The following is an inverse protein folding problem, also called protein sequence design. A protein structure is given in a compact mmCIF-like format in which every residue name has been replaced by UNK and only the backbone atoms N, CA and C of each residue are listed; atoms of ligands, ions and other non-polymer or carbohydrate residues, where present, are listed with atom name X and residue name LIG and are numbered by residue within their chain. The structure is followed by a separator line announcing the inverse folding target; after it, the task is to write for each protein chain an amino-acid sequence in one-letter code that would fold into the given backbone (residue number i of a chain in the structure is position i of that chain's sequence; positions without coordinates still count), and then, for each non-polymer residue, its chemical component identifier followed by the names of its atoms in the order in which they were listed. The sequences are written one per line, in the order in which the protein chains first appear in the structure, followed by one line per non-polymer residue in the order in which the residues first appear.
data_IF_184677960952
#
_entry.id   IF_184677960952
#
_cell.length_a   1.000
_cell.length_b   1.000
_cell.length_c   1.000
_cell.angle_alpha   90.00
_cell.angle_beta   90.00
_cell.angle_gamma   90.00
#
_symmetry.space_group_name_H-M   'P 1'
#
loop_
_entity.id
_entity.type
_entity.pdbx_description
1 polymer ?
#
# COMPACT_ATOMS: atom_id res chain seq x y z
N UNK A 1 12.40 -12.81 -3.43
CA UNK A 1 11.69 -12.87 -1.81
C UNK A 1 12.14 -13.82 -1.25
N UNK A 2 12.13 -14.08 0.56
CA UNK A 2 13.07 -15.22 1.13
C UNK A 2 12.24 -16.31 1.21
N UNK A 3 13.17 -17.47 0.62
CA UNK A 3 12.82 -18.61 0.19
C UNK A 3 12.98 -19.37 2.36
N UNK A 4 13.06 -18.41 2.89
CA UNK A 4 13.10 -19.09 4.73
C UNK A 4 12.25 -18.08 5.11
N UNK A 5 11.43 -18.49 6.01
CA UNK A 5 10.92 -17.72 7.11
C UNK A 5 12.24 -17.33 8.14
N UNK A 6 12.29 -16.45 8.74
CA UNK A 6 13.06 -15.79 9.47
C UNK A 6 12.23 -15.73 11.20
N UNK A 7 12.94 -15.42 12.32
CA UNK A 7 12.50 -14.88 13.27
C UNK A 7 12.73 -13.70 13.74
N UNK A 8 12.42 -13.19 14.58
CA UNK A 8 12.20 -11.48 14.80
C UNK A 8 13.56 -11.46 15.25
N UNK A 9 13.98 -12.66 16.03
CA UNK A 9 15.66 -12.40 17.00
C UNK A 9 16.78 -12.54 15.47
N UNK A 10 16.36 -13.40 14.72
CA UNK A 10 17.37 -13.37 12.95
C UNK A 10 17.12 -12.05 12.48
N UNK A 11 15.97 -11.49 12.71
CA UNK A 11 15.83 -10.08 11.83
C UNK A 11 16.51 -8.88 12.59
N UNK A 12 16.32 -9.21 13.87
CA UNK A 12 17.47 -7.90 14.78
C UNK A 12 19.10 -8.00 14.19
N UNK A 13 18.91 -9.57 14.97
CA UNK A 13 20.94 -9.86 14.49
C UNK A 13 20.78 -9.10 12.90
N UNK A 14 20.10 -9.56 11.68
CA UNK A 14 20.84 -9.18 10.79
C UNK A 14 21.09 -7.44 10.42
N UNK A 15 19.78 -6.47 11.40
CA UNK A 15 19.63 -5.50 10.81
C UNK A 15 21.23 -4.48 11.48
N UNK A 16 21.25 -5.28 12.63
CA UNK A 16 22.46 -4.94 13.70
C UNK A 16 23.63 -4.79 12.64
N UNK A 17 23.55 -6.24 11.72
CA UNK A 17 24.77 -6.88 11.17
C UNK A 17 25.21 -5.45 10.18
N UNK A 18 23.79 -4.80 9.14
CA UNK A 18 24.15 -4.17 8.30
C UNK A 18 24.14 -2.85 8.63
N UNK A 19 24.61 -2.12 9.95
CA UNK A 19 24.85 -1.05 10.64
C UNK A 19 23.72 -0.15 11.05
N UNK A 20 22.66 -1.02 11.77
CA UNK A 20 21.07 -0.03 11.82
C UNK A 20 21.81 -0.31 13.72
N UNK A 21 21.32 1.16 14.26
CA UNK A 21 22.02 1.51 15.52
C UNK A 21 20.88 2.25 16.40
N UNK A 22 20.22 2.54 17.52
CA UNK A 22 19.69 3.22 17.71
C UNK A 22 18.86 2.38 19.39
N UNK A 23 17.65 2.04 19.08
CA UNK A 23 16.92 1.71 19.82
C UNK A 23 16.92 0.08 20.02
N UNK A 24 17.08 -0.62 18.69
CA UNK A 24 17.47 -2.04 18.62
C UNK A 24 18.83 -2.77 19.20
N UNK A 25 19.62 -1.47 19.47
CA UNK A 25 20.42 -1.77 20.80
C UNK A 25 19.94 -1.45 21.86
N UNK A 26 19.73 -0.34 22.48
CA UNK A 26 19.44 0.14 23.79
C UNK A 26 18.03 -0.33 24.24
N UNK A 27 17.18 -0.70 23.27
CA UNK A 27 15.70 -1.60 23.95
C UNK A 27 15.20 -2.72 23.07
N UNK A 28 16.20 -3.33 22.98
CA UNK A 28 15.85 -5.02 22.12
C UNK A 28 14.28 -5.28 22.00
N UNK A 29 14.14 -5.50 23.22
CA UNK A 29 12.60 -5.81 23.76
C UNK A 29 11.17 -4.80 22.71
N UNK A 30 11.48 -3.39 23.14
CA UNK A 30 10.71 -2.35 21.98
C UNK A 30 10.59 -2.57 20.49
N UNK A 31 11.88 -2.72 20.03
CA UNK A 31 12.72 -3.27 18.68
C UNK A 31 11.44 -4.52 18.45
N UNK A 32 11.80 -5.15 18.90
CA UNK A 32 11.27 -6.83 18.64
C UNK A 32 9.35 -6.49 18.51
N UNK A 33 8.86 -5.54 19.71
CA UNK A 33 7.33 -5.82 19.75
C UNK A 33 6.83 -5.01 18.17
N UNK A 34 7.86 -3.77 17.90
CA UNK A 34 7.46 -3.11 16.46
C UNK A 34 7.90 -4.00 15.21
N UNK A 35 8.94 -4.79 15.62
CA UNK A 35 8.79 -5.70 14.06
C UNK A 35 7.55 -6.74 13.99
N UNK A 36 7.41 -7.17 15.31
CA UNK A 36 6.23 -8.11 15.50
C UNK A 36 4.57 -7.17 15.13
N UNK A 37 4.48 -6.03 14.99
CA UNK A 37 3.41 -4.95 14.91
C UNK A 37 3.40 -4.33 13.53
N UNK A 38 4.46 -4.21 12.95
CA UNK A 38 4.50 -3.55 11.56
C UNK A 38 5.33 -4.40 10.93
N UNK A 39 6.25 -5.40 10.86
CA UNK A 39 6.42 -6.31 10.08
C UNK A 39 7.72 -5.84 9.53
N UNK A 40 9.20 -6.58 9.39
CA UNK A 40 10.28 -6.76 8.86
C UNK A 40 10.17 -6.36 7.87
N UNK A 41 9.35 -7.03 6.64
CA UNK A 41 9.35 -6.27 5.21
C UNK A 41 8.66 -5.11 4.74
N UNK A 42 7.94 -4.95 5.79
CA UNK A 42 6.56 -3.78 5.92
C UNK A 42 7.78 -2.10 6.00
N UNK A 43 8.61 -2.35 6.89
CA UNK A 43 9.36 -1.58 7.31
C UNK A 43 10.83 -1.42 6.54
N UNK A 44 11.32 -2.58 5.85
CA UNK A 44 11.77 -2.59 4.77
C UNK A 44 11.92 -1.61 3.43
N UNK A 45 10.59 -1.53 3.39
CA UNK A 45 10.45 -0.04 2.45
C UNK A 45 11.03 1.50 2.89
N UNK A 46 11.38 1.64 4.44
CA UNK A 46 11.55 2.93 4.65
C UNK A 46 12.57 2.81 5.34
N UNK A 47 13.29 1.89 5.69
CA UNK A 47 14.97 1.98 5.92
C UNK A 47 15.67 1.88 4.28
N UNK A 48 15.21 1.40 3.81
CA UNK A 48 15.88 1.21 2.05
C UNK A 48 16.68 2.64 1.44
N UNK A 49 15.47 3.63 1.76
CA UNK A 49 16.27 5.13 1.71
C UNK A 49 18.10 5.44 2.71
N UNK A 50 18.32 4.55 3.59
CA UNK A 50 19.37 5.10 4.12
C UNK A 50 20.03 3.63 3.81
N UNK A 51 19.92 2.70 2.53
CA UNK A 51 20.96 1.74 2.06
C UNK A 51 21.93 2.49 1.59
N UNK A 52 23.65 2.30 2.03
CA UNK A 52 24.80 3.22 1.20
C UNK A 52 25.02 2.22 0.26
N UNK A 53 25.03 1.11 -0.41
CA UNK A 53 25.53 0.00 -1.18
C UNK A 53 24.10 -1.23 -1.64
N UNK A 54 24.58 -1.65 -2.38
CA UNK A 54 23.54 -2.91 -3.19
C UNK A 54 23.96 -4.26 -1.94
N UNK A 55 24.51 -4.44 -1.02
CA UNK A 55 24.52 -5.27 -0.31
C UNK A 55 23.41 -5.16 1.33
N UNK A 56 22.76 -3.59 0.74
CA UNK A 56 21.93 -3.59 1.57
C UNK A 56 22.62 -2.84 3.11
N UNK A 57 23.67 -2.80 3.18
CA UNK A 57 24.59 -2.08 4.52
C UNK A 57 23.94 -0.44 4.58
N UNK A 58 23.42 -0.05 5.85
CA UNK A 58 23.14 1.33 6.03
C UNK A 58 24.20 2.20 6.18
N UNK A 59 23.42 3.64 6.01
CA UNK A 59 24.35 4.55 6.27
C UNK A 59 24.77 4.55 7.72
N UNK A 60 26.13 5.43 8.14
CA UNK A 60 27.00 5.41 9.66
C UNK A 60 26.01 6.05 10.40
N UNK A 61 25.36 5.94 11.39
CA UNK A 61 24.11 6.24 12.22
C UNK A 61 22.80 6.22 12.10
N UNK A 62 22.56 5.44 11.13
CA UNK A 62 21.12 5.10 11.11
C UNK A 62 20.02 4.33 12.00
N UNK A 63 19.27 4.86 12.72
CA UNK A 63 18.82 4.28 13.78
C UNK A 63 17.47 4.11 13.30
N UNK A 64 17.12 2.76 13.99
CA UNK A 64 15.64 2.33 14.05
C UNK A 64 14.61 3.09 14.60
N UNK A 65 14.55 3.53 15.69
CA UNK A 65 13.32 4.90 15.48
C UNK A 65 13.35 5.94 14.47
N UNK A 66 14.38 6.38 13.88
CA UNK A 66 13.85 7.24 12.50
C UNK A 66 13.55 6.68 11.36
N UNK A 67 13.41 4.94 10.74
CA UNK A 67 12.81 4.52 10.34
C UNK A 67 11.14 4.35 10.45
N UNK A 68 10.98 3.76 12.14
CA UNK A 68 9.88 3.67 12.27
C UNK A 68 8.90 5.19 12.26
N UNK A 69 9.45 6.74 12.73
CA UNK A 69 9.07 7.66 12.82
C UNK A 69 8.67 8.03 10.48
N UNK A 70 9.51 7.40 10.18
CA UNK A 70 9.31 7.80 8.60
C UNK A 70 8.04 6.50 8.37
N UNK A 71 7.84 5.81 8.73
CA UNK A 71 6.58 4.77 8.43
C UNK A 71 5.63 5.30 8.97
N UNK A 72 5.38 6.07 10.23
CA UNK A 72 4.45 6.79 10.86
C UNK A 72 3.87 7.89 10.16
N UNK A 73 5.16 8.84 9.42
CA UNK A 73 5.13 10.24 8.92
C UNK A 73 4.17 9.27 7.81
N UNK A 74 4.15 8.64 6.75
CA UNK A 74 3.73 7.78 5.34
C UNK A 74 2.42 7.44 6.04
N UNK A 75 1.89 6.87 7.14
CA UNK A 75 0.99 6.51 8.12
C UNK A 75 -0.43 7.30 7.74
N UNK A 76 -0.24 8.47 8.88
CA UNK A 76 -0.36 9.77 9.08
C UNK A 76 -0.86 11.05 7.67
N UNK A 77 0.03 11.10 6.73
CA UNK A 77 -0.53 11.44 5.63
C UNK A 77 -0.96 10.80 4.90
N UNK A 78 -1.11 9.26 4.51
CA UNK A 78 -2.45 8.30 3.86
C UNK A 78 -3.61 9.05 4.65
N UNK A 79 -3.45 8.85 5.75
CA UNK A 79 -4.59 9.15 6.23
C UNK A 79 -5.38 10.41 6.57
N UNK A 80 -5.16 11.57 6.31
CA UNK A 80 -5.19 12.59 5.98
C UNK A 80 -5.65 12.81 4.47
N UNK A 81 -4.50 12.62 3.13
CA UNK A 81 -4.90 12.08 2.20
C UNK A 81 -6.74 11.20 1.81
N UNK A 82 -6.73 10.09 2.21
CA UNK A 82 -7.89 9.75 2.46
C UNK A 82 -8.88 10.59 2.66
N UNK A 83 -8.90 11.07 3.37
CA UNK A 83 -10.85 11.74 3.10
C UNK A 83 -10.92 12.44 2.34
N UNK A 84 -10.11 13.31 1.55
CA UNK A 84 -9.70 14.05 0.53
C UNK A 84 -10.23 13.60 -0.70
N UNK A 85 -9.18 12.37 -1.34
CA UNK A 85 -9.29 11.17 -1.97
C UNK A 85 -10.97 10.81 -1.99
N UNK A 86 -11.47 10.48 -0.85
CA UNK A 86 -12.42 9.84 -1.27
C UNK A 86 -13.44 10.57 -1.98
N UNK A 87 -13.69 12.26 -0.94
CA UNK A 87 -14.49 13.01 -1.51
C UNK A 87 -14.43 13.31 -3.08
N UNK A 88 -13.13 13.21 -3.70
CA UNK A 88 -12.83 13.43 -5.37
C UNK A 88 -13.49 12.40 -5.84
N UNK A 89 -13.33 10.87 -5.34
CA UNK A 89 -13.39 10.09 -6.01
C UNK A 89 -15.30 9.86 -6.12
N UNK A 90 -15.99 10.50 -5.16
CA UNK A 90 -17.20 10.09 -5.29
C UNK A 90 -17.94 11.45 -6.12
N UNK A 91 -17.58 12.67 -6.21
CA UNK A 91 -17.94 13.36 -7.39
C UNK A 91 -17.80 13.13 -8.17
N UNK A 92 -16.09 12.59 -8.78
CA UNK A 92 -15.86 12.45 -10.09
C UNK A 92 -17.27 11.16 -10.79
N UNK A 93 -16.55 10.04 -10.22
CA UNK A 93 -18.14 8.85 -10.15
C UNK A 93 -19.73 9.37 -10.36
N UNK A 94 -19.78 10.12 -9.74
CA UNK A 94 -21.20 11.02 -9.80
C UNK A 94 -20.93 11.35 -11.17
N UNK A 95 -19.99 12.50 -11.30
CA UNK A 95 -20.10 13.17 -12.70
C UNK A 95 -20.05 12.64 -13.88
N UNK A 96 -19.08 11.21 -13.81
CA UNK A 96 -19.09 10.45 -15.07
C UNK A 96 -20.28 9.70 -15.13
N UNK A 97 -20.76 9.16 -14.01
CA UNK A 97 -22.36 8.42 -14.74
C UNK A 97 -23.35 9.45 -15.19
N UNK A 98 -23.62 10.75 -14.51
CA UNK A 98 -24.64 11.74 -14.63
C UNK A 98 -24.30 12.09 -16.34
N UNK A 99 -23.16 12.44 -16.52
CA UNK A 99 -22.89 13.09 -17.95
C UNK A 99 -22.93 12.08 -19.20
N UNK A 100 -22.46 10.91 -18.94
CA UNK A 100 -22.15 9.65 -19.91
C UNK A 100 -23.79 8.95 -19.73
N UNK A 101 -24.10 9.33 -18.60
CA UNK A 101 -25.74 8.21 -18.80
C UNK A 101 -26.61 9.34 -19.87
N UNK A 102 -26.61 10.59 -19.76
CA UNK A 102 -27.51 11.95 -20.37
C UNK A 102 -27.04 11.93 -21.24
N UNK A 103 -25.99 11.79 -22.15
CA UNK A 103 -25.59 11.67 -23.43
C UNK A 103 -26.14 10.52 -23.99
N UNK A 104 -25.75 9.33 -23.47
CA UNK A 104 -26.88 7.78 -24.31
C UNK A 104 -27.96 7.57 -23.54
N UNK A 105 -28.90 8.15 -22.91
CA UNK A 105 -29.54 7.97 -22.35
C UNK A 105 -30.51 6.80 -22.88
N UNK A 106 -30.61 6.38 -24.12
CA UNK A 106 -31.09 4.51 -24.54
C UNK A 106 -30.00 3.44 -24.42
N UNK A 107 -29.26 4.02 -23.49
CA UNK A 107 -28.01 3.13 -23.34
C UNK A 107 -27.66 2.88 -21.74
N UNK A 108 -28.68 2.25 -20.98
CA UNK A 108 -28.64 2.25 -19.67
C UNK A 108 -27.08 1.73 -18.50
N UNK A 109 -26.92 0.75 -20.04
CA UNK A 109 -25.31 0.06 -19.53
C UNK A 109 -24.55 0.37 -20.71
N UNK A 110 -24.29 1.94 -20.82
CA UNK A 110 -23.14 2.15 -21.38
C UNK A 110 -21.53 1.97 -21.09
N UNK A 111 -21.72 1.81 -20.08
CA UNK A 111 -20.30 1.12 -19.19
C UNK A 111 -19.97 -0.24 -19.92
N UNK A 112 -21.00 -1.07 -20.39
CA UNK A 112 -20.59 -2.30 -21.07
C UNK A 112 -21.29 -2.00 -22.72
N UNK A 113 -21.80 -0.73 -22.87
CA UNK A 113 -21.88 -0.87 -24.57
C UNK A 113 -20.86 -0.59 -25.18
N UNK A 114 -20.41 -1.56 -26.38
CA UNK A 114 -19.09 -0.59 -27.49
C UNK A 114 -19.51 0.27 -28.25
N UNK A 115 -20.28 0.50 -28.54
CA UNK A 115 -20.19 2.40 -29.26
C UNK A 115 -19.83 3.16 -27.67
N UNK A 116 -20.14 3.36 -26.68
CA UNK A 116 -19.55 3.86 -25.83
C UNK A 116 -18.11 3.57 -25.26
N UNK A 117 -17.53 2.73 -24.62
CA UNK A 117 -16.63 2.09 -24.37
C UNK A 117 -16.08 1.56 -25.01
N UNK A 118 -14.44 1.04 -24.81
CA UNK A 118 -13.87 0.54 -25.88
C UNK A 118 -13.54 -0.93 -25.66
N UNK A 119 -13.43 -1.97 -26.63
CA UNK A 119 -14.08 -3.13 -26.56
C UNK A 119 -12.66 -3.91 -25.92
N UNK A 120 -11.66 -3.39 -25.55
CA UNK A 120 -10.34 -3.62 -24.59
C UNK A 120 -10.67 -3.39 -23.44
N UNK A 121 -11.29 -2.82 -22.66
CA UNK A 121 -12.40 -2.30 -21.84
C UNK A 121 -13.15 -3.23 -21.27
N UNK A 122 -14.10 -3.65 -22.33
CA UNK A 122 -15.29 -4.72 -22.16
C UNK A 122 -15.23 -6.11 -22.15
N UNK A 123 -13.98 -6.88 -22.94
CA UNK A 123 -13.68 -7.55 -22.87
C UNK A 123 -12.98 -8.04 -21.30
N UNK A 124 -12.34 -7.11 -20.54
CA UNK A 124 -12.18 -7.73 -19.15
C UNK A 124 -12.96 -7.38 -18.04
N UNK A 125 -14.49 -6.57 -18.40
CA UNK A 125 -15.41 -6.09 -17.40
C UNK A 125 -15.47 -7.49 -16.58
N UNK A 126 -15.58 -8.65 -17.55
CA UNK A 126 -16.11 -9.97 -16.73
C UNK A 126 -14.87 -10.92 -15.78
N UNK A 127 -13.83 -10.04 -16.10
CA UNK A 127 -12.78 -10.23 -14.89
C UNK A 127 -13.04 -9.56 -13.85
N UNK A 128 -13.36 -8.50 -13.66
CA UNK A 128 -14.29 -7.89 -12.49
C UNK A 128 -15.42 -8.10 -11.42
N UNK A 129 -16.37 -7.99 -12.49
CA UNK A 129 -18.05 -7.87 -12.50
C UNK A 129 -18.24 -9.47 -12.38
N UNK A 130 -16.96 -10.34 -11.28
CA UNK A 130 -17.63 -12.00 -10.70
C UNK A 130 -19.02 -12.10 -9.69
N UNK A 131 -19.04 -13.51 -9.91
CA UNK A 131 -19.91 -13.70 -8.83
C UNK A 131 -19.47 -13.38 -7.26
N UNK A 132 -18.13 -13.19 -6.64
CA UNK A 132 -17.96 -13.09 -5.53
C UNK A 132 -18.28 -11.09 -5.80
N UNK A 133 -18.62 -10.63 -6.62
CA UNK A 133 -18.30 -9.00 -6.62
C UNK A 133 -20.07 -8.88 -6.27
N UNK A 134 -20.75 -9.65 -7.44
CA UNK A 134 -22.40 -9.56 -6.70
C UNK A 134 -22.50 -9.93 -5.55
N UNK A 135 -22.21 -10.93 -4.74
CA UNK A 135 -22.46 -10.90 -3.50
C UNK A 135 -22.18 -10.59 -2.76
N UNK A 136 -20.60 -9.84 -2.67
CA UNK A 136 -20.70 -8.51 -1.54
C UNK A 136 -21.17 -7.45 -2.04
N UNK A 137 -21.55 -7.10 -3.00
CA UNK A 137 -22.39 -5.77 -3.45
C UNK A 137 -24.23 -5.82 -3.12
N UNK A 138 -24.61 -6.99 -3.09
CA UNK A 138 -26.47 -6.60 -3.34
C UNK A 138 -26.56 -6.00 -2.02
N UNK A 139 -27.48 -5.19 -2.51
CA UNK A 139 -28.37 -4.33 -1.45
C UNK A 139 -28.51 -4.68 -0.31
#
# INVERSE_FOLDING_TARGET
MGAKATTVDEQIALLKGRGMVGMIIDNEGKAKEILLDIGYYRLGFYWNCFECDNAHKLTDGTKFEDVVSLYYLDVDLRELLLKYIYRIEVHFRTQIVYFVSNEHKNSPTWFVDNKVVSAGYISNFYKFYTDDFKRNNKP
#
